data_IF_651393996627
#
_entry.id   IF_651393996627
#
_cell.length_a   1.000
_cell.length_b   1.000
_cell.length_c   1.000
_cell.angle_alpha   90.00
_cell.angle_beta   90.00
_cell.angle_gamma   90.00
#
_symmetry.space_group_name_H-M   'P 1'
#
loop_
_entity.id
_entity.type
_entity.pdbx_description
1 polymer ?
#
# COMPACT_ATOMS: atom_id res chain seq x y z
N UNK A 1 9.23 4.62 -13.46
CA UNK A 1 8.41 4.60 -14.60
C UNK A 1 6.97 5.12 -14.71
N UNK A 2 6.68 6.07 -15.52
CA UNK A 2 5.06 6.57 -15.26
C UNK A 2 4.07 5.18 -16.07
N UNK A 3 3.18 5.12 -15.60
CA UNK A 3 1.88 4.32 -16.09
C UNK A 3 1.52 4.71 -17.08
N UNK A 4 1.36 3.96 -18.49
CA UNK A 4 1.09 4.23 -19.56
C UNK A 4 -0.54 4.14 -19.89
N UNK A 5 -0.83 5.03 -20.73
CA UNK A 5 -2.46 4.65 -20.81
C UNK A 5 -2.76 3.49 -21.54
N UNK A 6 -2.00 2.79 -21.85
CA UNK A 6 -3.12 1.26 -21.94
C UNK A 6 -2.85 0.33 -20.78
N UNK A 7 -1.89 0.34 -19.80
CA UNK A 7 -1.80 -0.02 -18.26
C UNK A 7 -2.62 0.28 -17.36
N UNK A 8 -3.00 1.86 -17.63
CA UNK A 8 -4.34 2.68 -16.85
C UNK A 8 -5.51 1.95 -17.38
N UNK A 9 -5.84 1.52 -18.42
CA UNK A 9 -7.15 0.92 -18.88
C UNK A 9 -6.84 -0.47 -18.32
N UNK A 10 -5.70 -1.45 -18.75
CA UNK A 10 -5.68 -2.64 -17.69
C UNK A 10 -5.87 -3.13 -16.25
N UNK A 11 -5.26 -1.69 -15.29
CA UNK A 11 -5.52 -1.82 -14.06
C UNK A 11 -7.48 -1.35 -13.88
N UNK A 12 -7.84 -0.17 -14.52
CA UNK A 12 -9.16 0.06 -14.59
C UNK A 12 -10.21 -1.03 -15.07
N UNK A 13 -10.27 -1.85 -16.00
CA UNK A 13 -10.61 -3.37 -16.12
C UNK A 13 -10.59 -3.92 -15.22
N UNK A 14 -9.97 -4.42 -14.55
CA UNK A 14 -9.61 -5.35 -13.20
C UNK A 14 -10.74 -4.73 -12.08
N UNK A 15 -11.28 -3.35 -11.62
CA UNK A 15 -11.52 -3.29 -10.68
C UNK A 15 -12.52 -3.75 -10.46
N UNK A 16 -13.95 -3.98 -11.50
CA UNK A 16 -15.39 -5.09 -10.61
C UNK A 16 -15.09 -6.42 -10.07
N UNK A 17 -13.74 -6.56 -10.91
CA UNK A 17 -13.11 -7.93 -10.35
C UNK A 17 -12.64 -8.14 -9.28
N UNK A 18 -12.20 -6.89 -8.63
CA UNK A 18 -11.27 -6.25 -7.22
C UNK A 18 -11.97 -6.23 -6.19
N UNK A 19 -13.60 -5.27 -6.88
CA UNK A 19 -14.54 -5.11 -5.92
C UNK A 19 -14.86 -6.53 -5.44
N UNK A 20 -15.47 -7.61 -6.04
CA UNK A 20 -15.96 -8.88 -6.13
C UNK A 20 -15.18 -9.32 -5.10
N UNK A 21 -13.72 -9.55 -5.31
CA UNK A 21 -12.99 -10.51 -4.45
C UNK A 21 -12.17 -10.18 -3.83
N UNK A 22 -11.99 -8.32 -3.65
CA UNK A 22 -10.74 -7.42 -3.08
C UNK A 22 -10.76 -8.20 -1.13
N UNK A 23 -11.73 -8.59 -0.56
CA UNK A 23 -11.17 -9.20 0.50
C UNK A 23 -11.27 -10.77 0.75
N UNK A 24 -11.20 -11.26 -0.43
CA UNK A 24 -10.20 -12.88 -0.20
C UNK A 24 -9.12 -12.37 -0.95
N UNK A 25 -8.66 -11.71 -1.68
CA UNK A 25 -7.28 -10.85 -2.23
C UNK A 25 -6.20 -10.33 -1.13
N UNK A 26 -7.26 -9.57 0.18
CA UNK A 26 -6.44 -8.84 1.26
C UNK A 26 -6.13 -10.25 1.97
N UNK A 27 -6.93 -11.41 2.53
CA UNK A 27 -6.60 -12.21 2.88
C UNK A 27 -5.74 -13.15 2.66
N UNK A 28 -5.56 -13.53 1.48
CA UNK A 28 -4.29 -14.31 0.71
C UNK A 28 -3.26 -13.34 1.04
N UNK A 29 -2.89 -12.32 0.98
CA UNK A 29 -2.25 -11.59 0.66
C UNK A 29 -1.65 -11.33 2.33
N UNK A 30 -2.20 -10.83 3.01
CA UNK A 30 -2.04 -11.32 5.01
C UNK A 30 -1.32 -12.18 4.98
N UNK A 31 -1.95 -13.34 4.78
CA UNK A 31 -1.44 -14.81 5.31
C UNK A 31 -0.46 -15.35 4.26
N UNK A 32 -0.10 -14.50 3.18
CA UNK A 32 1.17 -15.34 2.56
C UNK A 32 2.46 -14.16 3.06
N UNK A 33 2.27 -13.02 3.35
CA UNK A 33 2.87 -11.82 3.19
C UNK A 33 3.67 -12.06 5.14
N UNK A 34 2.80 -12.39 5.83
CA UNK A 34 3.02 -12.60 7.06
C UNK A 34 3.51 -14.49 7.29
N UNK A 35 3.56 -14.98 6.35
CA UNK A 35 4.09 -16.58 6.84
C UNK A 35 5.63 -16.66 6.11
N UNK A 36 5.99 -15.62 5.53
CA UNK A 36 7.75 -15.69 4.85
C UNK A 36 8.29 -14.12 5.32
N UNK A 37 7.24 -13.12 5.94
CA UNK A 37 8.40 -12.52 6.51
C UNK A 37 7.34 -11.80 7.80
N UNK A 38 7.75 -12.97 8.76
CA UNK A 38 6.66 -12.93 10.15
C UNK A 38 7.31 -11.81 11.00
N UNK A 39 8.96 -10.91 10.74
CA UNK A 39 8.73 -9.77 11.28
C UNK A 39 8.02 -8.21 10.56
N UNK A 40 7.12 -8.53 9.89
CA UNK A 40 6.65 -7.37 9.75
C UNK A 40 5.01 -7.22 10.07
N UNK A 41 4.54 -8.68 10.73
CA UNK A 41 3.43 -8.59 11.59
C UNK A 41 3.43 -7.65 12.97
N UNK A 42 4.36 -7.32 13.60
CA UNK A 42 3.95 -6.62 14.82
C UNK A 42 3.77 -4.94 14.41
N UNK A 43 3.82 -5.28 12.98
CA UNK A 43 3.96 -3.33 12.60
C UNK A 43 2.34 -3.04 12.32
N UNK A 44 1.58 -4.17 12.06
CA UNK A 44 -0.10 -4.41 12.15
C UNK A 44 -0.80 -4.21 13.52
N UNK A 45 -1.93 -3.75 13.55
CA UNK A 45 -2.81 -3.34 14.82
C UNK A 45 -3.45 -4.88 14.63
N UNK A 46 -3.20 -6.26 15.58
CA UNK A 46 -3.35 -7.09 15.69
C UNK A 46 -4.72 -7.46 15.78
N UNK A 47 -5.58 -6.45 16.49
CA UNK A 47 -7.07 -6.56 16.55
C UNK A 47 -7.66 -6.51 15.66
N UNK A 48 -7.57 -5.16 15.07
CA UNK A 48 -7.93 -5.08 13.24
C UNK A 48 -7.90 -6.16 12.29
N UNK A 49 -6.43 -7.21 12.94
CA UNK A 49 -5.92 -8.46 11.68
C UNK A 49 -7.24 -9.19 12.38
N UNK A 50 -7.80 -9.34 13.50
CA UNK A 50 -8.42 -10.58 13.87
C UNK A 50 -9.55 -10.23 13.25
N UNK A 51 -10.61 -9.12 13.57
CA UNK A 51 -11.65 -9.28 13.43
C UNK A 51 -11.81 -8.45 11.52
N UNK A 52 -11.21 -8.74 10.74
CA UNK A 52 -11.11 -8.58 9.71
C UNK A 52 -11.20 -7.17 8.72
N UNK A 53 -11.02 -5.87 9.77
CA UNK A 53 -11.26 -4.49 9.13
C UNK A 53 -9.73 -4.18 8.37
N UNK A 54 -8.63 -4.97 8.78
CA UNK A 54 -7.09 -4.67 8.11
C UNK A 54 -7.29 -5.57 6.68
N UNK A 55 -7.97 -6.15 6.23
CA UNK A 55 -7.76 -6.79 5.59
C UNK A 55 -9.19 -5.42 4.41
N UNK A 56 -9.62 -5.62 5.07
CA UNK A 56 -10.89 -4.43 3.79
C UNK A 56 -10.53 -2.99 3.94
N UNK A 57 -9.70 -2.55 4.54
CA UNK A 57 -9.30 -0.89 4.66
C UNK A 57 -8.02 -0.65 3.61
N UNK A 58 -7.26 -2.22 3.50
CA UNK A 58 -6.58 -2.59 2.14
C UNK A 58 -7.02 -3.05 0.85
N UNK A 59 -8.36 -3.29 0.87
CA UNK A 59 -8.99 -3.55 -0.37
C UNK A 59 -9.48 -2.29 -1.01
N UNK A 60 -10.16 -1.56 0.08
CA UNK A 60 -10.93 0.33 -0.30
C UNK A 60 -10.04 0.52 -0.97
N UNK A 61 -8.19 0.95 0.12
CA UNK A 61 -7.60 2.12 -0.37
C UNK A 61 -7.04 1.50 -2.17
N UNK A 62 -6.58 0.19 -1.97
CA UNK A 62 -6.36 -0.30 -3.46
C UNK A 62 -7.28 -0.10 -4.70
N UNK A 63 -8.99 -0.35 -4.07
CA UNK A 63 -9.99 -0.14 -5.30
C UNK A 63 -10.31 1.66 -5.28
N UNK A 64 -10.15 2.13 -4.22
CA UNK A 64 -9.69 3.99 -4.32
C UNK A 64 -8.83 4.54 -5.47
N UNK A 65 -7.54 4.19 -5.05
CA UNK A 65 -6.48 4.40 -5.91
C UNK A 65 -6.48 3.80 -7.56
N UNK A 66 -7.27 2.40 -7.87
CA UNK A 66 -7.27 2.30 -9.14
C UNK A 66 -8.42 3.15 -9.77
N UNK A 67 -9.23 3.17 -8.81
CA UNK A 67 -10.91 4.36 -9.54
C UNK A 67 -9.90 5.54 -10.04
N UNK A 68 -9.03 6.09 -9.50
CA UNK A 68 -8.51 7.35 -9.22
C UNK A 68 -7.55 7.39 -10.15
N UNK A 69 -6.78 6.52 -10.89
CA UNK A 69 -5.27 6.43 -11.75
C UNK A 69 -4.78 7.77 -12.29
N UNK A 70 -6.40 8.44 -13.05
CA UNK A 70 -5.99 9.64 -14.00
C UNK A 70 -6.21 11.10 -12.47
N UNK A 71 -6.61 11.14 -11.56
CA UNK A 71 -6.53 12.22 -10.69
C UNK A 71 -6.28 11.52 -9.46
N UNK A 72 -5.09 11.30 -9.11
CA UNK A 72 -4.42 10.66 -7.99
C UNK A 72 -4.01 12.19 -6.79
N UNK A 73 -4.57 13.75 -7.84
CA UNK A 73 -4.87 14.84 -6.42
C UNK A 73 -5.82 14.41 -5.76
N UNK A 74 -6.90 13.85 -6.30
CA UNK A 74 -8.31 13.50 -5.20
C UNK A 74 -8.09 12.51 -4.11
N UNK A 75 -6.78 12.10 -3.79
CA UNK A 75 -6.47 10.53 -2.73
C UNK A 75 -6.29 11.80 -1.85
N UNK A 76 -5.38 13.08 -1.91
CA UNK A 76 -4.90 13.42 -0.97
C UNK A 76 -4.72 13.24 0.38
N UNK A 77 -5.96 13.63 1.13
CA UNK A 77 -6.76 13.49 2.61
C UNK A 77 -6.58 11.94 3.16
N UNK A 78 -6.87 10.81 1.65
CA UNK A 78 -7.04 9.47 2.23
C UNK A 78 -5.23 9.15 2.73
N UNK A 79 -4.52 9.43 1.57
CA UNK A 79 -2.74 9.20 1.28
C UNK A 79 -2.33 9.80 2.66
N UNK A 80 -2.46 10.86 2.88
CA UNK A 80 -1.96 12.06 4.23
C UNK A 80 -2.15 11.08 5.36
N UNK A 81 -3.47 10.05 5.89
CA UNK A 81 -3.79 9.43 6.89
C UNK A 81 -3.26 7.96 6.79
N UNK A 82 -2.54 7.45 5.93
CA UNK A 82 -2.14 6.53 5.60
C UNK A 82 -0.49 6.45 6.21
N UNK A 83 0.51 7.89 5.23
CA UNK A 83 1.40 8.02 5.47
C UNK A 83 1.53 8.35 6.87
N UNK A 84 0.72 9.13 7.83
CA UNK A 84 0.74 9.40 9.05
C UNK A 84 1.24 7.79 10.09
N UNK A 85 -0.18 7.08 9.62
CA UNK A 85 0.06 5.91 10.26
C UNK A 85 1.23 5.09 9.72
N UNK A 86 2.11 4.95 8.91
CA UNK A 86 2.94 4.40 8.37
C UNK A 86 4.09 4.67 9.05
N UNK A 87 4.52 5.76 9.14
CA UNK A 87 5.32 6.68 9.79
C UNK A 87 5.57 6.38 11.48
N UNK A 88 4.41 6.46 12.28
CA UNK A 88 3.78 5.80 13.57
C UNK A 88 4.01 4.29 13.83
N UNK A 89 4.11 3.62 12.45
CA UNK A 89 4.11 1.79 12.67
C UNK A 89 5.48 2.17 12.36
N UNK A 90 6.52 2.61 12.20
CA UNK A 90 7.81 2.73 11.60
C UNK A 90 8.03 1.96 9.79
N UNK A 91 6.69 2.13 9.13
CA UNK A 91 7.28 1.97 7.40
C UNK A 91 8.43 2.62 7.39
N UNK A 92 9.34 1.69 6.39
CA UNK A 92 10.43 1.89 5.72
C UNK A 92 10.18 1.75 4.02
N UNK A 93 11.36 2.32 3.11
CA UNK A 93 11.20 2.08 2.00
C UNK A 93 11.31 0.57 1.90
N UNK A 94 12.41 -0.05 2.47
CA UNK A 94 12.64 -1.44 2.32
C UNK A 94 10.78 -3.03 1.93
N UNK A 95 10.35 -1.81 3.07
CA UNK A 95 8.56 -2.99 3.12
C UNK A 95 7.71 -2.72 2.08
N UNK A 96 8.14 -1.64 0.99
CA UNK A 96 7.32 -1.71 0.02
C UNK A 96 7.24 -2.82 -1.00
N UNK A 97 8.83 -3.20 -2.02
CA UNK A 97 9.09 -4.03 -2.57
C UNK A 97 8.33 -5.74 -2.09
N UNK A 98 8.36 -5.78 -0.85
CA UNK A 98 8.15 -6.81 0.19
C UNK A 98 5.88 -7.04 -0.40
N UNK A 99 5.57 -5.64 0.10
CA UNK A 99 4.16 -5.74 0.17
C UNK A 99 3.93 -5.49 -1.43
N UNK A 100 4.45 -4.65 -2.17
CA UNK A 100 3.88 -5.12 -4.06
C UNK A 100 3.96 -6.71 -4.56
N UNK A 101 4.86 -7.02 -4.05
CA UNK A 101 5.32 -8.68 -4.18
C UNK A 101 4.46 -9.53 -3.58
N UNK A 102 4.13 -9.92 -2.20
CA UNK A 102 2.55 -10.67 -2.07
C UNK A 102 1.50 -10.37 -2.50
N UNK A 103 1.14 -8.65 -2.86
CA UNK A 103 -0.17 -8.29 -3.32
C UNK A 103 -0.08 -8.90 -4.67
N UNK A 104 0.69 -8.89 -5.52
CA UNK A 104 0.60 -9.36 -6.98
C UNK A 104 0.48 -11.02 -6.89
N UNK A 105 0.90 -11.32 -6.49
CA UNK A 105 1.08 -12.71 -6.04
C UNK A 105 -0.03 -13.51 -5.51
N UNK A 106 -1.33 -12.61 -4.69
CA UNK A 106 -2.69 -12.15 -3.83
C UNK A 106 -3.66 -12.23 -5.23
N UNK A 107 -3.46 -11.20 -6.32
CA UNK A 107 -4.13 -11.21 -7.08
C UNK A 107 -4.25 -12.04 -7.87
N UNK A 108 -2.79 -12.66 -8.62
CA UNK A 108 -3.10 -13.82 -9.44
C UNK A 108 -3.61 -15.13 -9.13
N UNK A 109 -3.79 -15.35 -7.29
CA UNK A 109 -3.97 -16.30 -7.21
C UNK A 109 -5.00 -16.21 -7.23
N UNK A 110 -6.40 -15.59 -6.77
CA UNK A 110 -7.74 -15.12 -6.41
C UNK A 110 -8.16 -15.00 -7.96
N UNK A 111 -7.52 -14.39 -8.69
CA UNK A 111 -7.99 -14.32 -10.32
C UNK A 111 -7.58 -15.10 -11.38
N UNK A 112 -6.79 -16.37 -11.12
CA UNK A 112 -6.19 -16.87 -11.49
C UNK A 112 -5.94 -16.41 -13.27
N UNK A 113 -6.58 -17.62 -14.33
CA UNK A 113 -6.09 -16.75 -15.33
C UNK A 113 -7.02 -15.76 -15.87
N UNK A 114 -7.73 -14.70 -14.87
CA UNK A 114 -8.07 -12.89 -15.46
C UNK A 114 -7.16 -12.43 -14.88
N UNK A 115 -6.16 -12.73 -14.33
CA UNK A 115 -5.12 -12.16 -13.83
C UNK A 115 -3.96 -12.59 -14.98
N UNK A 116 -3.84 -12.17 -16.44
CA UNK A 116 -2.97 -11.96 -17.44
C UNK A 116 -1.46 -12.05 -16.72
N UNK A 117 -0.60 -11.74 -17.38
CA UNK A 117 0.86 -11.23 -17.42
C UNK A 117 0.86 -9.64 -17.69
N UNK A 118 -0.03 -9.21 -18.55
CA UNK A 118 -0.12 -7.99 -18.59
C UNK A 118 -0.81 -7.16 -17.81
N UNK A 119 -1.67 -7.76 -16.98
CA UNK A 119 -2.77 -6.44 -16.20
C UNK A 119 -1.73 -6.58 -15.02
N UNK A 120 -0.81 -8.07 -14.58
CA UNK A 120 -0.03 -8.06 -13.35
C UNK A 120 1.24 -7.09 -13.65
N UNK A 121 2.00 -7.02 -14.62
CA UNK A 121 2.59 -5.73 -15.07
C UNK A 121 2.09 -4.47 -15.08
N UNK A 122 1.23 -4.28 -14.92
CA UNK A 122 0.43 -3.21 -15.29
C UNK A 122 0.17 -2.76 -13.48
N UNK A 123 -0.57 -3.43 -13.19
CA UNK A 123 -0.45 -3.60 -11.30
C UNK A 123 0.93 -3.32 -10.46
N UNK A 124 1.54 -3.74 -11.34
CA UNK A 124 2.87 -3.77 -10.69
C UNK A 124 3.71 -2.34 -10.64
N UNK A 125 3.38 -1.70 -12.43
CA UNK A 125 4.05 -0.62 -12.19
C UNK A 125 3.02 0.44 -11.54
N UNK A 126 1.74 0.26 -11.33
CA UNK A 126 0.50 1.21 -10.50
C UNK A 126 0.97 1.44 -8.65
N UNK A 127 1.03 0.15 -8.81
CA UNK A 127 1.65 -0.37 -7.52
C UNK A 127 2.98 0.33 -7.44
N UNK A 128 4.23 0.88 -7.58
CA UNK A 128 5.54 1.14 -7.54
C UNK A 128 5.46 2.84 -7.99
N UNK A 129 4.28 3.19 -9.12
CA UNK A 129 4.00 4.54 -8.80
C UNK A 129 3.69 5.17 -7.60
N UNK A 130 2.35 4.47 -6.62
CA UNK A 130 2.10 4.78 -5.51
C UNK A 130 3.12 4.67 -4.67
N UNK A 131 4.08 3.29 -4.29
CA UNK A 131 4.85 3.63 -3.68
C UNK A 131 6.03 4.33 -3.70
N UNK A 132 6.26 4.84 -4.35
CA UNK A 132 7.07 6.23 -4.42
C UNK A 132 6.84 7.70 -4.24
N UNK A 133 5.26 7.96 -4.60
CA UNK A 133 4.74 9.10 -3.85
C UNK A 133 5.18 8.69 -2.77
N UNK A 134 4.19 7.30 -1.61
CA UNK A 134 4.17 7.61 -0.17
C UNK A 134 5.81 7.88 0.45
N UNK A 135 6.60 6.74 -0.59
CA UNK A 135 8.05 6.77 0.46
C UNK A 135 8.44 8.65 0.41
N UNK A 136 8.14 9.21 -0.31
CA UNK A 136 8.90 10.56 -0.63
C UNK A 136 8.18 11.19 0.35
N UNK A 137 6.84 11.11 0.75
CA UNK A 137 6.10 12.08 1.71
C UNK A 137 6.30 11.42 3.17
N UNK A 138 6.99 10.05 3.20
CA UNK A 138 7.00 9.69 4.70
C UNK A 138 8.32 10.19 4.91
N UNK A 139 9.26 10.19 4.05
CA UNK A 139 10.86 10.86 4.44
C UNK A 139 10.62 12.42 4.80
N UNK A 140 10.01 13.16 3.75
CA UNK A 140 9.66 14.62 4.99
C UNK A 140 9.45 14.28 6.19
N UNK A 141 8.65 13.40 6.21
CA UNK A 141 7.85 13.41 7.66
C UNK A 141 8.65 12.78 8.41
N UNK A 142 9.60 11.73 8.43
CA UNK A 142 10.52 11.47 8.62
C UNK A 142 11.63 12.38 9.38
N UNK A 143 12.18 13.34 8.66
CA UNK A 143 13.24 14.18 8.48
C UNK A 143 12.38 15.64 9.75
N UNK A 144 10.99 15.71 9.42
CA UNK A 144 10.41 16.94 10.20
C UNK A 144 10.25 16.19 11.73
N UNK A 145 10.43 15.16 11.66
CA UNK A 145 10.09 14.51 13.74
C UNK A 145 11.62 14.89 13.42
N UNK A 146 12.70 14.11 13.25
CA UNK A 146 13.99 14.15 13.46
C UNK A 146 14.23 15.61 14.17
N UNK A 147 14.29 16.56 13.32
CA UNK A 147 14.09 17.64 13.57
C UNK A 147 13.37 18.61 15.29
N UNK A 148 12.66 18.08 15.33
CA UNK A 148 11.07 18.35 16.38
C UNK A 148 12.31 17.53 17.57
N UNK A 149 13.01 16.79 17.50
CA UNK A 149 13.50 16.03 18.80
C UNK A 149 14.87 16.53 19.09
N UNK A 150 15.88 16.58 17.79
CA UNK A 150 16.68 17.56 18.39
C UNK A 150 16.70 18.93 18.61
N UNK A 151 15.66 20.11 18.41
CA UNK A 151 14.97 21.16 18.90
C UNK A 151 14.99 20.96 20.45
N UNK A 152 13.49 19.50 20.78
CA UNK A 152 13.50 19.83 22.19
C UNK A 152 14.77 18.83 23.22
N UNK A 153 15.38 18.39 22.58
CA UNK A 153 16.74 18.13 23.38
C UNK A 153 17.67 19.51 23.46
N UNK A 154 17.90 20.16 22.77
CA UNK A 154 18.95 21.43 22.93
C UNK A 154 17.84 22.70 23.92
N UNK A 155 16.67 22.66 23.88
CA UNK A 155 15.99 23.08 25.09
C UNK A 155 15.84 22.65 26.34
N UNK A 156 15.92 21.01 26.34
CA UNK A 156 15.76 20.09 27.65
C UNK A 156 17.23 20.50 28.06
N UNK A 157 18.41 21.00 27.86
CA UNK A 157 19.74 20.82 27.68
C UNK A 157 20.24 22.43 28.06
N UNK A 158 19.46 23.34 28.39
CA UNK A 158 19.26 24.41 29.06
C UNK A 158 19.04 24.94 30.25
#
# INVERSE_FOLDING_TARGET
MTLLDHQKLLVKSTVPALTKHGEEITRVFYQRMFAAHPEIAPMFNQDDQKNGEQPKRLAAAILAYAGNLDRLDLLGPAVSRIEHRHVATKVRPEHYPIVGKYLLEAIKEVLGDAATPEILEAWGVAYNELAQIMIGHEAAIYAQQEKEQEQEEEVAAV
#
